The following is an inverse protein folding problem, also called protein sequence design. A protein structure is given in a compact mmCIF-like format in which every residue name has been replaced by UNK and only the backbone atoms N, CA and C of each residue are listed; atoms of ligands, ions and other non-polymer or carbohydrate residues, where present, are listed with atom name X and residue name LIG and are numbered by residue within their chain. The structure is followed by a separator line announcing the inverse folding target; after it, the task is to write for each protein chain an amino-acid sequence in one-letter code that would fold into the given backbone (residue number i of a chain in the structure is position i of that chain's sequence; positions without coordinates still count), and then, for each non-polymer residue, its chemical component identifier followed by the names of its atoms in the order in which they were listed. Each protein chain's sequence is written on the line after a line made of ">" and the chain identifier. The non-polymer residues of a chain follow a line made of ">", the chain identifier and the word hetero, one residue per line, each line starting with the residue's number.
data_IF_822351668232
#
_entry.id   IF_822351668232
#
_cell.length_a   1.000
_cell.length_b   1.000
_cell.length_c   1.000
_cell.angle_alpha   90.00
_cell.angle_beta   90.00
_cell.angle_gamma   90.00
#
_symmetry.space_group_name_H-M   'P 1'
#
loop_
_entity.id
_entity.type
_entity.pdbx_description
1 polymer ?
#
# COMPACT_ATOMS: atom_id res chain seq x y z
N UNK A 1 12.16 24.45 5.61
CA UNK A 1 12.12 23.38 4.22
C UNK A 1 12.53 22.25 4.47
N UNK A 2 11.69 21.43 4.27
CA UNK A 2 12.49 19.99 4.69
C UNK A 2 13.18 19.29 3.00
N UNK A 3 14.61 19.83 2.68
CA UNK A 3 15.11 18.78 1.69
C UNK A 3 15.07 17.73 1.43
N UNK A 4 14.62 17.42 0.57
CA UNK A 4 14.07 16.21 0.05
C UNK A 4 15.02 15.35 -0.65
N UNK A 5 16.27 14.17 0.20
CA UNK A 5 16.70 13.15 -0.55
C UNK A 5 16.81 12.57 -1.67
N UNK A 6 17.35 13.31 -3.04
CA UNK A 6 16.56 12.89 -4.17
C UNK A 6 18.14 12.11 -4.34
N UNK A 7 17.89 10.51 -3.57
CA UNK A 7 18.44 9.12 -3.47
C UNK A 7 18.00 7.99 -4.44
N UNK A 8 17.80 8.00 -5.65
CA UNK A 8 17.09 6.80 -6.43
C UNK A 8 17.32 5.69 -6.40
N UNK A 9 18.84 5.73 -5.71
CA UNK A 9 19.11 4.31 -5.17
C UNK A 9 18.55 3.57 -3.95
N UNK A 10 18.52 4.52 -3.19
CA UNK A 10 17.90 4.31 -1.76
C UNK A 10 16.51 3.76 -1.69
N UNK A 11 15.83 4.31 -2.76
CA UNK A 11 14.48 4.25 -2.85
C UNK A 11 14.62 2.58 -3.63
N UNK A 12 15.14 2.31 -4.71
CA UNK A 12 15.29 1.28 -5.34
C UNK A 12 15.79 0.05 -4.87
N UNK A 13 16.88 0.41 -2.90
CA UNK A 13 17.18 -0.67 -2.31
C UNK A 13 16.22 -1.32 -1.57
N UNK A 14 14.89 0.38 -1.09
CA UNK A 14 14.10 -0.05 0.12
C UNK A 14 12.99 -0.91 -0.94
N UNK A 15 12.62 -0.65 -2.22
CA UNK A 15 12.02 -1.40 -3.08
C UNK A 15 12.68 -3.00 -2.66
N UNK A 16 13.56 -3.13 -3.41
CA UNK A 16 14.38 -4.60 -3.11
C UNK A 16 14.02 -5.54 -1.51
N UNK A 17 14.08 -4.55 -0.62
CA UNK A 17 14.48 -5.03 0.79
C UNK A 17 12.63 -5.38 0.62
N UNK A 18 11.57 -4.56 0.54
CA UNK A 18 10.23 -4.76 0.77
C UNK A 18 9.99 -6.27 -0.51
N UNK A 19 10.08 -6.40 -1.74
CA UNK A 19 10.70 -7.74 -1.91
C UNK A 19 10.66 -8.78 -1.72
N UNK A 20 11.75 -8.41 -1.25
CA UNK A 20 12.67 -9.97 -0.55
C UNK A 20 12.00 -9.66 0.47
N UNK A 21 11.37 -9.30 1.73
CA UNK A 21 10.57 -9.56 2.71
C UNK A 21 9.43 -10.66 2.10
N UNK A 22 8.33 -9.74 0.95
CA UNK A 22 7.28 -10.28 0.86
C UNK A 22 8.06 -12.09 0.53
N UNK A 23 9.21 -12.16 -0.45
CA UNK A 23 9.35 -13.68 -0.92
C UNK A 23 9.61 -14.42 0.37
N UNK A 24 10.22 -13.70 1.54
CA UNK A 24 10.46 -14.58 2.98
C UNK A 24 9.51 -14.78 3.47
N UNK A 25 8.05 -14.49 3.27
CA UNK A 25 6.65 -14.27 3.73
C UNK A 25 6.38 -15.98 3.11
N UNK A 26 6.73 -15.81 1.99
CA UNK A 26 6.31 -17.38 1.01
C UNK A 26 7.21 -18.88 1.45
N UNK A 27 8.35 -18.35 1.83
CA UNK A 27 9.23 -18.70 2.14
C UNK A 27 8.66 -19.82 3.67
N UNK A 28 8.03 -18.58 4.47
CA UNK A 28 7.40 -18.85 5.94
C UNK A 28 6.43 -19.73 5.86
N UNK A 29 5.44 -19.38 4.92
CA UNK A 29 3.87 -20.12 4.76
C UNK A 29 4.44 -21.57 3.53
N UNK A 30 5.38 -21.44 3.35
CA UNK A 30 6.13 -23.02 2.68
C UNK A 30 6.66 -23.99 4.08
N UNK A 31 7.23 -23.16 4.73
CA UNK A 31 7.62 -24.40 6.52
C UNK A 31 6.25 -24.25 6.71
N UNK A 32 4.96 -23.70 6.74
CA UNK A 32 4.33 -24.17 7.57
C UNK A 32 2.69 -24.68 7.22
N UNK A 33 3.12 -24.85 5.54
CA UNK A 33 2.38 -25.85 4.50
C UNK A 33 3.38 -26.97 3.94
N UNK A 34 4.41 -27.46 4.43
CA UNK A 34 4.65 -28.75 4.78
C UNK A 34 5.16 -29.10 5.79
N UNK A 35 4.61 -29.05 6.53
CA UNK A 35 4.91 -29.63 8.30
C UNK A 35 5.87 -29.35 8.74
N UNK A 36 7.17 -28.44 8.18
CA UNK A 36 8.37 -28.65 8.20
C UNK A 36 8.66 -27.88 9.79
N UNK A 37 8.03 -27.36 10.32
CA UNK A 37 8.33 -25.97 11.46
C UNK A 37 9.33 -26.99 12.36
N UNK A 38 9.38 -27.72 12.95
CA UNK A 38 10.62 -28.94 13.23
C UNK A 38 11.43 -29.71 12.74
N UNK A 39 11.77 -29.21 11.42
CA UNK A 39 12.28 -30.45 11.12
C UNK A 39 14.06 -30.20 11.28
N UNK A 40 14.08 -28.94 11.74
CA UNK A 40 15.11 -28.58 12.20
C UNK A 40 15.31 -28.30 13.94
N UNK A 41 15.21 -29.40 14.88
CA UNK A 41 14.89 -29.16 16.28
C UNK A 41 15.50 -28.22 17.22
N UNK A 42 16.66 -27.07 16.57
CA UNK A 42 17.37 -26.26 17.29
C UNK A 42 17.52 -25.07 17.05
N UNK A 43 17.99 -24.17 17.61
CA UNK A 43 17.96 -22.84 17.13
C UNK A 43 19.29 -22.17 18.03
N UNK A 44 19.96 -21.43 17.93
CA UNK A 44 20.18 -20.80 16.03
C UNK A 44 20.88 -21.55 15.42
N UNK A 45 21.72 -23.03 16.23
CA UNK A 45 22.06 -24.02 15.35
C UNK A 45 21.37 -24.60 14.57
N UNK A 46 21.86 -25.57 13.25
CA UNK A 46 20.92 -26.37 13.08
C UNK A 46 22.08 -28.28 12.95
N UNK A 47 21.04 -28.53 13.80
CA UNK A 47 21.76 -30.11 14.50
C UNK A 47 23.04 -30.05 15.02
N UNK A 48 22.88 -28.87 15.81
CA UNK A 48 24.33 -28.36 16.74
C UNK A 48 25.36 -27.94 16.29
N UNK A 49 24.88 -27.64 15.19
CA UNK A 49 26.52 -26.92 13.98
C UNK A 49 25.34 -25.72 13.31
N UNK A 50 26.08 -25.13 12.74
CA UNK A 50 26.50 -23.87 12.27
C UNK A 50 27.14 -24.25 10.87
N UNK A 51 27.47 -25.34 10.17
CA UNK A 51 27.36 -25.72 8.93
C UNK A 51 25.99 -26.09 8.33
N UNK A 52 26.09 -25.95 6.95
CA UNK A 52 25.22 -26.28 6.04
C UNK A 52 24.30 -28.08 6.02
N UNK A 53 23.41 -27.91 6.49
CA UNK A 53 22.49 -29.55 6.81
C UNK A 53 22.55 -29.85 5.44
N UNK A 54 22.10 -30.86 5.03
CA UNK A 54 21.78 -32.09 4.27
C UNK A 54 20.06 -31.20 4.10
N UNK A 55 19.62 -30.84 2.56
CA UNK A 55 18.50 -29.49 2.53
C UNK A 55 17.59 -31.27 1.80
N UNK A 56 17.56 -32.21 2.78
CA UNK A 56 16.36 -33.31 2.42
C UNK A 56 14.75 -33.08 3.11
N UNK A 57 14.25 -33.43 2.64
CA UNK A 57 12.26 -33.41 3.37
C UNK A 57 12.05 -31.97 3.62
N UNK A 58 11.37 -31.93 4.91
CA UNK A 58 11.38 -30.87 5.86
C UNK A 58 12.57 -29.59 5.64
N UNK A 59 13.94 -30.18 6.36
CA UNK A 59 14.74 -29.57 6.26
C UNK A 59 15.05 -28.46 5.55
N UNK A 60 15.13 -28.56 4.60
CA UNK A 60 14.64 -27.46 2.78
C UNK A 60 14.32 -26.33 2.71
N UNK A 61 12.83 -26.05 3.83
CA UNK A 61 11.78 -25.69 3.58
C UNK A 61 12.33 -24.70 5.40
N UNK A 62 12.68 -25.73 6.25
CA UNK A 62 12.87 -24.49 7.37
C UNK A 62 13.94 -24.24 7.56
N UNK A 63 15.52 -24.42 7.16
CA UNK A 63 16.50 -23.85 7.03
C UNK A 63 16.79 -22.78 6.31
N UNK A 64 15.96 -23.27 5.19
CA UNK A 64 16.14 -22.41 3.87
C UNK A 64 15.42 -20.65 4.13
N UNK A 65 14.01 -20.95 4.84
CA UNK A 65 13.38 -19.89 5.69
C UNK A 65 14.58 -19.38 6.34
N UNK A 66 15.05 -19.96 7.26
CA UNK A 66 16.41 -19.68 8.24
C UNK A 66 17.03 -18.19 7.53
N UNK A 67 17.72 -18.63 6.08
CA UNK A 67 18.86 -18.27 5.25
C UNK A 67 17.94 -17.23 4.69
N UNK A 68 17.03 -17.22 4.00
CA UNK A 68 16.43 -16.02 3.84
C UNK A 68 15.73 -14.93 4.55
N UNK A 69 15.65 -15.42 5.80
CA UNK A 69 15.43 -13.97 7.06
C UNK A 69 16.96 -13.44 7.41
N UNK A 70 17.78 -14.25 7.61
CA UNK A 70 18.78 -13.65 7.93
C UNK A 70 19.77 -12.89 6.60
N UNK A 71 19.13 -13.04 5.66
CA UNK A 71 19.61 -12.07 4.15
C UNK A 71 18.74 -11.05 4.29
N UNK A 72 17.42 -11.22 4.58
CA UNK A 72 16.58 -10.10 4.62
C UNK A 72 16.86 -9.34 6.07
N UNK A 73 17.29 -10.10 6.85
CA UNK A 73 17.74 -9.61 8.44
C UNK A 73 18.92 -8.35 7.96
N UNK A 74 19.98 -8.87 7.27
CA UNK A 74 21.09 -8.11 6.46
C UNK A 74 20.93 -6.66 5.96
N UNK A 75 20.10 -6.88 4.80
CA UNK A 75 19.48 -5.90 3.84
C UNK A 75 18.80 -4.69 4.88
N UNK A 76 18.24 -5.25 5.55
CA UNK A 76 17.24 -4.44 6.52
C UNK A 76 18.19 -3.70 7.49
N UNK A 77 18.96 -4.23 8.57
CA UNK A 77 20.57 -3.10 8.92
C UNK A 77 20.46 -2.37 8.04
N UNK A 78 21.00 -2.68 7.12
CA UNK A 78 21.80 -2.09 5.85
C UNK A 78 21.12 -0.82 5.26
N UNK A 79 19.84 -1.06 4.92
CA UNK A 79 18.81 -0.05 4.68
C UNK A 79 18.76 1.20 5.89
N UNK A 80 18.90 0.60 6.99
CA UNK A 80 18.91 1.28 8.32
C UNK A 80 19.48 2.25 8.48
N UNK A 81 20.51 2.09 8.27
CA UNK A 81 22.25 2.50 8.34
C UNK A 81 22.01 3.41 7.21
N UNK A 82 21.92 3.17 5.80
CA UNK A 82 22.07 3.89 4.83
C UNK A 82 20.92 5.00 5.12
N UNK A 83 19.59 4.95 5.59
CA UNK A 83 18.72 6.01 5.77
C UNK A 83 19.56 6.69 7.04
N UNK A 84 19.92 6.51 8.21
CA UNK A 84 20.25 7.23 8.99
C UNK A 84 21.78 8.10 8.23
N UNK A 85 22.35 7.80 7.74
CA UNK A 85 23.55 8.71 6.89
C UNK A 85 22.71 9.60 6.17
N UNK A 86 21.77 9.03 4.81
CA UNK A 86 21.35 9.99 3.88
C UNK A 86 20.00 10.78 3.77
N UNK A 87 19.17 10.14 4.72
CA UNK A 87 18.00 10.49 5.15
C UNK A 87 17.61 11.60 5.94
N UNK A 88 17.34 12.87 5.55
CA UNK A 88 17.15 14.10 6.48
C UNK A 88 15.90 14.19 7.18
N UNK A 89 15.00 13.38 6.97
CA UNK A 89 13.67 13.07 8.11
C UNK A 89 13.77 11.97 9.00
N UNK A 90 13.72 12.90 10.44
CA UNK A 90 13.85 11.89 11.19
C UNK A 90 13.02 10.93 11.15
N UNK A 91 11.63 11.28 11.19
CA UNK A 91 10.62 10.92 11.45
C UNK A 91 11.07 8.71 10.22
N UNK A 92 11.65 8.92 9.01
CA UNK A 92 11.75 7.86 8.40
C UNK A 92 13.02 7.14 8.98
N UNK A 93 14.24 7.94 9.54
CA UNK A 93 14.81 7.07 9.87
C UNK A 93 14.33 6.26 11.20
N UNK A 94 13.96 7.00 12.41
CA UNK A 94 13.11 5.97 13.08
C UNK A 94 12.01 4.88 12.52
N UNK A 95 11.80 4.96 11.68
CA UNK A 95 11.16 4.30 11.18
C UNK A 95 11.90 2.64 10.34
N UNK A 96 13.17 3.51 9.82
CA UNK A 96 13.95 2.14 9.79
C UNK A 96 14.55 1.48 10.87
N UNK A 97 14.90 2.18 11.99
CA UNK A 97 15.53 1.20 13.45
C UNK A 97 14.09 1.25 13.79
N UNK A 98 12.79 1.01 13.70
CA UNK A 98 11.83 0.24 13.90
C UNK A 98 11.74 -0.71 13.06
N UNK A 99 12.31 -1.04 11.75
CA UNK A 99 12.25 -2.40 10.96
C UNK A 99 13.06 -2.76 11.47
N UNK A 100 14.67 -2.51 11.98
CA UNK A 100 15.34 -3.69 12.37
C UNK A 100 14.98 -4.36 13.81
N UNK A 101 14.28 -3.37 15.10
CA UNK A 101 14.16 -4.15 16.19
C UNK A 101 12.60 -4.79 15.86
N UNK A 102 12.02 -4.78 14.45
CA UNK A 102 10.71 -5.75 14.44
C UNK A 102 11.70 -7.45 14.25
N UNK A 103 12.32 -6.88 13.13
CA UNK A 103 13.72 -7.92 12.55
C UNK A 103 13.94 -8.95 13.83
N UNK A 104 14.57 -8.34 14.63
CA UNK A 104 15.33 -8.89 16.33
C UNK A 104 14.01 -9.77 16.49
N UNK A 105 13.09 -8.68 16.78
CA UNK A 105 12.06 -9.64 17.60
C UNK A 105 11.09 -10.91 16.72
N UNK A 106 11.32 -10.74 15.54
CA UNK A 106 10.99 -12.10 14.44
C UNK A 106 11.64 -13.06 14.72
N UNK A 107 12.92 -12.65 15.15
CA UNK A 107 14.16 -13.77 14.86
C UNK A 107 13.86 -14.49 15.93
N UNK A 108 13.65 -13.91 17.32
CA UNK A 108 13.29 -14.06 18.79
C UNK A 108 11.95 -15.29 18.81
N UNK A 109 11.35 -14.81 18.15
CA UNK A 109 9.45 -15.26 18.34
C UNK A 109 10.11 -16.57 17.26
N UNK A 110 10.57 -16.21 16.32
CA UNK A 110 10.74 -17.99 15.50
C UNK A 110 11.78 -18.80 15.96
N UNK A 111 13.05 -18.25 16.91
CA UNK A 111 13.66 -19.33 17.50
C UNK A 111 12.80 -19.81 18.62
N UNK A 112 11.72 -19.43 19.36
CA UNK A 112 10.84 -19.49 20.15
C UNK A 112 10.05 -20.82 19.89
N UNK A 113 9.27 -20.40 18.50
CA UNK A 113 8.50 -21.63 18.06
C UNK A 113 9.17 -22.75 17.64
N UNK A 114 10.39 -22.87 17.42
CA UNK A 114 10.97 -24.21 17.46
C UNK A 114 11.00 -24.84 18.87
N UNK A 115 11.84 -23.47 19.94
CA UNK A 115 12.19 -24.14 21.00
C UNK A 115 10.94 -24.39 22.05
N UNK A 116 10.01 -23.94 21.54
CA UNK A 116 8.85 -24.80 22.35
C UNK A 116 7.67 -25.03 21.85
N UNK A 117 7.95 -25.89 20.44
CA UNK A 117 7.48 -26.85 19.98
C UNK A 117 5.99 -26.46 18.96
N UNK A 118 6.27 -25.13 18.43
CA UNK A 118 5.03 -24.32 17.99
C UNK A 118 3.96 -24.09 18.68
N UNK A 119 4.26 -23.40 20.03
CA UNK A 119 2.83 -22.89 20.44
C UNK A 119 2.53 -21.73 20.24
N UNK A 120 0.72 -21.77 19.69
CA UNK A 120 -0.17 -21.04 19.06
C UNK A 120 0.54 -19.51 19.52
N UNK A 121 0.07 -19.40 20.38
CA UNK A 121 0.43 -17.59 20.34
C UNK A 121 1.69 -17.44 20.19
N UNK A 122 2.49 -17.93 20.33
CA UNK A 122 4.25 -17.67 19.62
C UNK A 122 4.12 -17.72 18.27
N UNK A 123 3.70 -18.93 17.44
CA UNK A 123 3.39 -18.85 16.24
C UNK A 123 2.61 -17.73 15.81
N UNK A 124 1.54 -17.51 16.16
CA UNK A 124 0.55 -16.80 15.38
C UNK A 124 1.28 -14.74 15.71
N UNK A 125 1.60 -15.01 16.96
CA UNK A 125 2.43 -13.57 17.27
C UNK A 125 3.90 -13.47 16.13
N UNK A 126 4.17 -14.56 15.97
CA UNK A 126 5.42 -14.59 14.67
C UNK A 126 5.00 -14.08 13.74
N UNK A 127 3.63 -14.57 13.05
CA UNK A 127 3.11 -14.41 11.62
C UNK A 127 2.36 -13.15 11.64
N UNK A 128 1.82 -12.86 12.77
CA UNK A 128 1.41 -11.35 12.96
C UNK A 128 2.37 -10.42 13.10
N UNK A 129 3.40 -10.57 13.85
CA UNK A 129 5.00 -9.59 13.11
C UNK A 129 5.47 -9.48 12.25
N UNK A 130 5.30 -10.72 11.12
CA UNK A 130 6.24 -10.56 10.13
C UNK A 130 5.12 -10.07 9.24
N UNK A 131 4.09 -9.79 9.35
CA UNK A 131 2.67 -8.45 8.31
C UNK A 131 3.19 -7.21 8.63
N UNK A 132 3.28 -6.86 10.43
CA UNK A 132 3.67 -5.62 10.08
C UNK A 132 5.38 -4.63 10.10
N UNK A 133 6.23 -5.95 10.10
CA UNK A 133 7.66 -5.79 9.27
C UNK A 133 7.47 -5.67 7.85
N UNK A 134 6.38 -6.28 6.80
CA UNK A 134 6.21 -6.09 5.40
C UNK A 134 5.59 -4.54 5.36
N UNK A 135 4.33 -4.28 6.22
CA UNK A 135 3.95 -2.54 5.98
C UNK A 135 5.07 -2.05 6.56
N UNK A 136 6.16 -2.32 7.55
CA UNK A 136 6.90 -1.21 8.05
C UNK A 136 8.22 -1.12 6.54
N UNK A 137 8.39 -2.33 5.66
CA UNK A 137 9.26 -2.02 4.75
C UNK A 137 8.67 -1.38 3.71
N UNK A 138 7.60 -1.76 3.36
CA UNK A 138 6.28 -0.82 1.84
C UNK A 138 6.43 0.42 2.42
N UNK A 139 6.03 0.36 3.50
CA UNK A 139 5.96 2.13 3.65
C UNK A 139 7.68 2.79 3.84
N UNK A 140 8.47 2.04 4.21
CA UNK A 140 9.80 3.50 3.98
C UNK A 140 10.25 2.81 2.13
N UNK A 141 10.02 2.10 1.62
CA UNK A 141 9.56 2.09 -0.31
C UNK A 141 9.28 3.68 -0.53
N UNK A 142 7.87 3.17 0.33
CA UNK A 142 6.86 4.21 -0.74
C UNK A 142 7.23 5.77 0.05
N UNK A 143 7.74 5.84 1.11
CA UNK A 143 8.28 7.07 1.52
C UNK A 143 9.87 7.81 1.04
N UNK A 144 10.55 6.58 0.55
CA UNK A 144 12.03 6.76 0.03
C UNK A 144 11.99 7.64 -1.47
N UNK A 145 11.10 7.08 -1.87
CA UNK A 145 10.41 7.62 -3.48
C UNK A 145 10.75 8.97 -3.50
N UNK A 146 11.42 9.19 -4.85
CA UNK A 146 11.84 10.86 -5.01
C UNK A 146 10.72 11.61 -4.82
N UNK A 147 10.86 12.68 -4.84
CA UNK A 147 9.44 13.93 -4.48
C UNK A 147 8.41 13.69 -3.86
N UNK A 148 8.77 12.84 -2.71
CA UNK A 148 7.68 12.09 -1.61
C UNK A 148 7.73 13.35 -0.74
N UNK A 149 6.79 13.87 -0.60
CA UNK A 149 6.70 15.39 0.77
C UNK A 149 4.99 14.73 1.57
N UNK A 150 5.34 14.91 3.02
CA UNK A 150 4.42 14.32 3.48
C UNK A 150 3.29 15.71 4.00
N UNK A 151 2.71 16.67 2.75
CA UNK A 151 2.35 17.57 2.93
C UNK A 151 0.88 17.04 4.23
N UNK A 152 0.98 18.21 4.97
CA UNK A 152 0.12 18.20 5.88
C UNK A 152 -1.17 18.17 5.26
N UNK A 153 -2.03 16.73 5.63
CA UNK A 153 -3.00 16.36 5.37
C UNK A 153 -4.14 17.46 4.94
N UNK A 154 -4.37 18.04 3.79
CA UNK A 154 -5.52 18.79 4.26
C UNK A 154 -6.83 18.13 4.63
N UNK A 155 -6.99 18.24 5.87
CA UNK A 155 -8.41 18.25 6.51
C UNK A 155 -9.59 18.70 5.76
N UNK A 156 -10.20 17.58 4.98
CA UNK A 156 -11.22 17.36 4.44
C UNK A 156 -11.99 16.51 5.42
N UNK A 157 -13.21 17.64 5.59
CA UNK A 157 -14.20 17.27 6.39
C UNK A 157 -14.59 16.33 5.88
N UNK A 158 -14.90 14.92 5.92
CA UNK A 158 -15.55 13.86 5.04
C UNK A 158 -17.43 14.20 5.74
N UNK A 159 -18.36 14.62 4.82
CA UNK A 159 -19.57 14.82 5.76
C UNK A 159 -20.72 13.90 6.10
N UNK A 160 -19.79 12.39 5.31
CA UNK A 160 -20.40 11.05 5.39
C UNK A 160 -20.12 10.33 6.75
N UNK A 161 -21.20 9.37 7.33
CA UNK A 161 -20.76 8.50 8.47
C UNK A 161 -20.85 7.29 8.03
N UNK A 162 -20.07 6.61 8.42
CA UNK A 162 -18.60 6.58 8.94
C UNK A 162 -18.25 7.85 7.62
N UNK A 163 -16.68 8.32 8.43
CA UNK A 163 -15.99 8.73 7.76
C UNK A 163 -14.98 7.97 7.02
N UNK A 164 -14.29 8.22 5.75
CA UNK A 164 -13.45 7.77 4.87
C UNK A 164 -12.39 7.38 5.95
N UNK A 165 -11.50 7.80 6.67
CA UNK A 165 -10.59 7.27 7.68
C UNK A 165 -11.14 6.32 8.60
N UNK A 166 -12.17 6.21 9.29
CA UNK A 166 -12.50 5.77 10.52
C UNK A 166 -13.06 4.78 9.79
N UNK A 167 -13.96 4.32 8.35
CA UNK A 167 -14.08 3.53 7.48
C UNK A 167 -12.38 2.51 7.23
N UNK A 168 -11.45 3.27 6.73
CA UNK A 168 -10.84 2.45 6.32
C UNK A 168 -9.82 2.28 7.68
N UNK A 169 -9.56 2.96 8.90
CA UNK A 169 -9.20 2.22 10.45
C UNK A 169 -9.61 0.69 10.47
N UNK A 170 -11.23 0.86 10.50
CA UNK A 170 -12.23 -0.15 11.00
C UNK A 170 -11.68 -1.71 9.94
N UNK A 171 -11.53 -1.64 8.54
CA UNK A 171 -11.58 -1.95 7.50
C UNK A 171 -10.14 -2.86 7.73
N UNK A 172 -9.07 -2.10 8.24
CA UNK A 172 -7.66 -2.46 8.52
C UNK A 172 -8.03 -3.17 9.90
N UNK A 173 -8.67 -3.14 10.94
CA UNK A 173 -8.15 -3.54 11.84
C UNK A 173 -9.27 -5.11 11.77
N UNK A 174 -10.29 -5.19 11.13
CA UNK A 174 -10.87 -6.25 10.60
C UNK A 174 -10.07 -7.16 9.78
N UNK A 175 -9.20 -6.60 8.94
CA UNK A 175 -8.09 -7.45 8.06
C UNK A 175 -7.19 -7.59 9.35
N UNK A 176 -6.65 -7.16 10.04
CA UNK A 176 -5.40 -7.93 11.08
C UNK A 176 -6.60 -8.38 11.98
N UNK A 177 -7.41 -8.72 12.61
CA UNK A 177 -8.15 -10.18 13.00
C UNK A 177 -8.51 -10.90 11.99
N UNK A 178 -8.28 -11.27 10.75
CA UNK A 178 -8.24 -11.96 9.97
C UNK A 178 -7.43 -13.07 9.58
N UNK A 179 -6.10 -12.07 9.91
CA UNK A 179 -4.83 -12.59 9.56
C UNK A 179 -4.57 -13.37 11.34
N UNK A 180 -4.52 -12.73 12.34
CA UNK A 180 -4.96 -13.34 13.36
C UNK A 180 -5.64 -15.11 13.38
N UNK A 181 -6.70 -15.08 13.08
CA UNK A 181 -7.49 -16.19 13.16
C UNK A 181 -7.13 -17.19 12.27
N UNK A 182 -6.80 -16.50 11.01
CA UNK A 182 -6.19 -17.27 9.45
C UNK A 182 -4.68 -17.76 10.42
N UNK A 183 -3.59 -17.59 10.97
CA UNK A 183 -2.67 -18.22 11.53
C UNK A 183 -2.74 -19.14 12.33
N UNK A 184 -4.36 -18.67 13.72
CA UNK A 184 -4.80 -19.75 14.15
C UNK A 184 -5.24 -20.80 13.72
N UNK A 185 -5.78 -20.92 12.97
CA UNK A 185 -5.80 -21.91 12.00
C UNK A 185 -5.21 -22.92 11.25
N UNK A 186 -4.06 -22.24 11.17
CA UNK A 186 -3.43 -23.00 10.58
C UNK A 186 -2.39 -23.66 11.46
N UNK A 187 -2.41 -23.22 12.92
CA UNK A 187 -1.75 -23.97 14.11
C UNK A 187 -2.57 -24.72 14.99
N UNK A 188 -4.23 -24.75 14.40
CA UNK A 188 -5.00 -25.90 15.23
C UNK A 188 -5.44 -25.19 16.30
N UNK A 189 -5.35 -23.86 16.57
CA UNK A 189 -5.73 -23.09 17.70
C UNK A 189 -7.31 -22.74 17.22
N UNK A 190 -7.85 -22.67 16.41
CA UNK A 190 -9.54 -22.71 16.24
C UNK A 190 -9.56 -23.11 14.83
N UNK A 191 -11.00 -23.26 14.90
CA UNK A 191 -11.69 -24.39 13.74
C UNK A 191 -12.00 -22.67 12.81
N UNK A 192 -11.84 -23.34 11.51
CA UNK A 192 -12.10 -22.95 9.90
C UNK A 192 -13.38 -21.59 10.13
N UNK A 193 -14.78 -21.60 11.19
CA UNK A 193 -15.09 -21.11 10.87
C UNK A 193 -15.33 -19.28 11.23
N UNK A 194 -15.17 -19.30 12.43
CA UNK A 194 -14.68 -17.41 12.73
C UNK A 194 -13.31 -17.26 11.16
N UNK A 195 -12.86 -18.04 11.31
CA UNK A 195 -11.64 -17.44 9.91
C UNK A 195 -12.82 -17.26 8.56
N UNK A 196 -13.56 -18.15 8.05
CA UNK A 196 -14.52 -18.04 7.07
C UNK A 196 -15.81 -16.17 7.17
N UNK A 197 -16.03 -16.54 8.53
CA UNK A 197 -16.97 -15.12 8.62
C UNK A 197 -16.28 -13.83 8.92
N UNK A 198 -15.33 -13.43 9.54
CA UNK A 198 -14.31 -12.71 9.29
C UNK A 198 -13.85 -12.32 7.65
N UNK A 199 -13.48 -13.04 7.43
CA UNK A 199 -13.53 -13.37 5.89
C UNK A 199 -14.40 -12.46 4.87
N UNK A 200 -15.20 -12.65 5.63
CA UNK A 200 -16.77 -12.01 5.06
C UNK A 200 -16.83 -10.74 5.05
N UNK A 201 -16.74 -10.10 6.53
CA UNK A 201 -16.70 -8.91 6.80
C UNK A 201 -15.42 -7.93 6.12
N UNK A 202 -14.34 -8.56 6.15
CA UNK A 202 -12.93 -7.92 5.20
C UNK A 202 -13.59 -7.98 3.90
N UNK A 203 -14.01 -8.62 3.23
CA UNK A 203 -14.64 -8.39 1.64
C UNK A 203 -15.48 -7.07 1.60
N UNK A 204 -16.58 -7.10 2.88
CA UNK A 204 -17.57 -6.31 2.58
C UNK A 204 -16.92 -5.04 3.15
N UNK A 205 -16.03 -4.81 3.86
CA UNK A 205 -15.43 -3.40 4.24
C UNK A 205 -14.48 -2.64 3.18
N UNK A 206 -13.73 -4.23 2.22
CA UNK A 206 -13.03 -3.44 1.34
C UNK A 206 -13.89 -2.70 0.09
N UNK A 207 -14.94 -3.49 -0.25
CA UNK A 207 -15.82 -3.53 -1.20
C UNK A 207 -16.27 -2.06 -1.00
N UNK A 208 -17.07 -1.74 0.11
CA UNK A 208 -17.28 -0.52 1.08
C UNK A 208 -16.42 0.63 0.92
N UNK A 209 -15.08 0.77 1.37
CA UNK A 209 -13.89 1.30 0.67
C UNK A 209 -13.69 2.01 -0.19
N UNK A 210 -13.77 0.76 -1.15
CA UNK A 210 -12.89 1.06 -2.73
C UNK A 210 -14.50 1.84 -3.54
N UNK A 211 -15.78 1.35 -3.22
CA UNK A 211 -16.73 1.94 -3.78
C UNK A 211 -16.54 3.66 -3.24
N UNK A 212 -16.57 3.55 -1.73
CA UNK A 212 -16.40 5.32 -1.56
C UNK A 212 -15.89 6.19 -1.96
N UNK A 213 -13.94 5.63 -2.49
CA UNK A 213 -13.00 6.53 -3.08
C UNK A 213 -13.36 6.18 -4.44
N UNK A 214 -14.03 5.43 -5.09
CA UNK A 214 -14.33 5.14 -6.58
C UNK A 214 -15.31 6.37 -6.89
N UNK A 215 -16.59 6.68 -6.33
CA UNK A 215 -17.53 7.43 -5.78
C UNK A 215 -16.82 9.15 -6.10
N UNK A 216 -15.81 9.13 -5.04
CA UNK A 216 -15.06 10.24 -5.16
C UNK A 216 -14.06 10.60 -6.37
N UNK A 217 -13.61 9.64 -6.76
CA UNK A 217 -12.56 9.96 -8.11
C UNK A 217 -13.66 10.13 -9.12
N UNK A 218 -14.67 9.31 -9.29
CA UNK A 218 -15.39 9.38 -10.31
C UNK A 218 -15.83 11.22 -10.09
N UNK A 219 -16.49 11.70 -9.48
CA UNK A 219 -16.98 12.84 -9.11
C UNK A 219 -15.83 14.08 -9.24
N UNK A 220 -15.08 13.76 -9.24
CA UNK A 220 -13.74 14.76 -9.94
C UNK A 220 -13.30 14.83 -11.29
N UNK A 221 -12.95 13.37 -11.51
CA UNK A 221 -12.66 13.32 -13.01
C UNK A 221 -13.96 14.18 -13.95
N UNK A 222 -15.28 13.53 -13.23
CA UNK A 222 -16.49 13.80 -13.95
C UNK A 222 -16.51 15.38 -14.12
N UNK A 223 -16.56 16.00 -12.76
CA UNK A 223 -15.99 17.34 -12.80
C UNK A 223 -15.34 18.08 -13.70
N UNK A 224 -13.88 18.13 -14.07
CA UNK A 224 -12.92 18.21 -14.82
C UNK A 224 -13.47 17.69 -16.26
N UNK A 225 -13.96 17.14 -16.89
CA UNK A 225 -14.82 16.59 -17.91
C UNK A 225 -15.80 17.94 -18.39
N UNK A 226 -17.17 17.90 -17.72
CA UNK A 226 -17.68 18.91 -17.67
C UNK A 226 -17.23 20.30 -18.00
N UNK A 227 -16.12 20.26 -16.77
CA UNK A 227 -15.71 21.91 -16.97
C UNK A 227 -15.28 22.41 -18.28
N UNK A 228 -14.08 21.66 -18.85
CA UNK A 228 -13.87 21.46 -20.06
C UNK A 228 -14.74 21.74 -21.26
N UNK A 229 -15.83 20.81 -20.88
CA UNK A 229 -17.03 21.24 -22.26
C UNK A 229 -17.53 22.38 -21.95
N UNK A 230 -18.01 23.27 -20.76
CA UNK A 230 -18.37 24.14 -20.58
C UNK A 230 -17.32 25.31 -21.19
N UNK A 231 -16.51 25.25 -21.09
CA UNK A 231 -15.33 26.23 -21.02
C UNK A 231 -15.58 26.76 -22.84
N UNK A 232 -15.40 25.35 -23.50
CA UNK A 232 -15.45 25.30 -25.13
C UNK A 232 -16.61 25.58 -25.66
N UNK A 233 -17.72 25.22 -25.00
CA UNK A 233 -18.91 25.94 -25.65
C UNK A 233 -18.97 27.20 -25.18
N UNK A 234 -18.61 27.59 -24.29
CA UNK A 234 -18.56 29.12 -23.70
C UNK A 234 -17.42 29.70 -24.96
N UNK A 235 -16.56 29.13 -25.27
CA UNK A 235 -15.52 29.88 -26.31
C UNK A 235 -16.03 29.93 -27.48
N UNK A 236 -16.93 28.74 -28.42
CA UNK A 236 -17.68 28.85 -29.61
C UNK A 236 -18.60 29.95 -29.49
N UNK A 237 -19.53 29.98 -28.62
CA UNK A 237 -20.40 30.94 -28.37
C UNK A 237 -19.99 32.67 -28.62
N UNK A 238 -18.94 32.55 -27.80
CA UNK A 238 -17.89 34.09 -27.57
C UNK A 238 -17.99 34.46 -29.27
N UNK A 239 -17.39 33.17 -29.73
CA UNK A 239 -16.89 33.29 -31.28
C UNK A 239 -18.13 33.49 -32.25
N UNK A 240 -18.87 33.41 -32.44
CA UNK A 240 -20.05 33.14 -33.23
C UNK A 240 -20.34 34.62 -32.75
N UNK A 241 -20.88 34.79 -31.76
CA UNK A 241 -21.15 36.26 -31.30
C UNK A 241 -20.36 37.59 -31.47
N UNK A 242 -18.98 37.15 -31.57
CA UNK A 242 -17.94 37.95 -32.17
C UNK A 242 -17.92 38.13 -33.74
N UNK A 243 -18.67 37.14 -34.08
CA UNK A 243 -18.77 37.36 -35.66
C UNK A 243 -20.00 37.62 -36.24
N UNK A 244 -21.15 37.57 -35.31
CA UNK A 244 -22.37 38.44 -36.04
C UNK A 244 -22.36 39.61 -35.77
N UNK A 245 -21.72 39.96 -34.51
CA UNK A 245 -21.50 41.12 -33.97
C UNK A 245 -20.33 42.01 -35.05
N UNK A 246 -19.49 41.50 -35.05
CA UNK A 246 -18.62 41.68 -36.06
C UNK A 246 -19.18 42.24 -37.32
N UNK A 247 -20.03 41.72 -37.77
CA UNK A 247 -20.40 41.52 -39.40
C UNK A 247 -20.90 43.03 -39.45
N UNK A 248 -20.61 43.60 -41.17
CA UNK A 248 -20.59 44.88 -41.23
C UNK A 248 -22.17 45.13 -41.35
N UNK A 249 -23.12 45.88 -41.46
CA UNK A 249 -24.20 46.00 -41.51
C UNK A 249 -24.74 46.82 -42.94
N UNK A 250 -24.59 45.22 -43.46
CA UNK A 250 -24.51 45.29 -45.16
C UNK A 250 -25.60 44.02 -44.74
N UNK A 251 -26.65 44.00 -45.12
CA UNK A 251 -28.09 43.40 -45.51
C UNK A 251 -29.43 43.37 -44.97
N UNK A 252 -29.64 44.60 -44.75
CA UNK A 252 -31.10 44.86 -44.26
C UNK A 252 -31.54 45.79 -45.36
N UNK A 253 -31.91 45.20 -47.08
CA UNK A 253 -32.52 45.64 -47.63
C UNK A 253 -33.96 45.60 -47.18
N UNK A 254 -34.30 46.60 -46.57
CA UNK A 254 -36.36 46.90 -46.09
C UNK A 254 -36.71 47.18 -47.73
N UNK A 255 -37.48 46.08 -48.25
CA UNK A 255 -38.08 46.40 -49.39
C UNK A 255 -39.23 47.32 -49.35
N UNK A 256 -38.35 49.06 -50.17
CA UNK A 256 -39.45 49.80 -50.44
C UNK A 256 -40.03 49.71 -51.31
N UNK A 257 -41.54 49.58 -51.53
CA UNK A 257 -42.60 49.70 -52.96
C UNK A 257 -42.29 51.16 -53.53
N UNK A 258 -42.14 50.94 -54.67
CA UNK A 258 -41.94 51.83 -55.81
C UNK A 258 -43.00 53.09 -55.55
N UNK A 259 -43.15 54.61 -54.88
CA UNK A 259 -44.05 55.37 -55.10
C UNK A 259 -43.55 56.14 -56.41
N UNK A 260 -44.62 56.27 -57.83
CA UNK A 260 -44.94 57.10 -58.39
C UNK A 260 -43.84 58.25 -59.16
N UNK A 261 -43.77 57.83 -60.16
CA UNK A 261 -43.29 58.96 -61.15
C UNK A 261 -44.45 60.41 -61.53
N UNK A 262 -44.24 61.35 -60.82
CA UNK A 262 -44.90 62.31 -61.36
C UNK A 262 -43.78 63.30 -61.99
N UNK A 263 -44.16 63.68 -62.90
CA UNK A 263 -43.81 65.23 -64.10
C UNK A 263 -42.60 66.00 -63.41
N UNK A 264 -41.82 65.85 -64.60
CA UNK A 264 -41.73 66.82 -65.50
C UNK A 264 -40.98 66.50 -66.38
#
# INVERSE_FOLDING_TARGET
>A
MSQTSNNPWLHRYAIFVAFATFLLIIAGALVTSNDAGLSVPDWPTSFGSFRMPRMVGGVKFEHGHRMIAAFVGLLTVFLAAWLWVREPRRWVRRLGGLAVLTVVAQAALGGLTVLLYLPVPISVGHACLAQIFFCIAVSLALFTRPGFRWEPAKIIEDPRSPSLRKLTAGTTAVIFSQLILGAAFRHNGFGILPHVIVAGLVTLGVLWVSARVLAEVAVTTTHVAVGALVLAASLVVALEAYQVLGAPARAIQIARAPESAVGL
#
